data_IF_567020312463
#
_entry.id   IF_567020312463
#
_cell.length_a   1.000
_cell.length_b   1.000
_cell.length_c   1.000
_cell.angle_alpha   90.00
_cell.angle_beta   90.00
_cell.angle_gamma   90.00
#
_symmetry.space_group_name_H-M   'P 1'
#
loop_
_entity.id
_entity.type
_entity.pdbx_description
1 polymer ?
#
# COMPACT_ATOMS: atom_id res chain seq x y z
N UNK A 1 -74.48 -5.38 12.36
CA UNK A 1 -73.94 -6.88 12.61
C UNK A 1 -72.84 -6.60 11.70
N UNK A 2 -71.72 -7.08 13.07
CA UNK A 2 -70.29 -8.40 12.61
C UNK A 2 -69.48 -8.17 11.63
N UNK A 3 -68.27 -7.60 11.47
CA UNK A 3 -66.81 -7.79 11.09
C UNK A 3 -66.92 -9.21 10.00
N UNK A 4 -65.62 -8.96 8.92
CA UNK A 4 -65.15 -9.88 8.84
C UNK A 4 -63.03 -9.41 8.48
N UNK A 5 -62.71 -9.09 9.46
CA UNK A 5 -60.99 -9.42 9.11
C UNK A 5 -60.43 -8.88 7.91
N UNK A 6 -59.01 -7.90 7.87
CA UNK A 6 -57.72 -8.37 8.63
C UNK A 6 -57.08 -9.53 7.72
N UNK A 7 -56.04 -8.77 7.11
CA UNK A 7 -54.76 -9.30 6.65
C UNK A 7 -53.95 -8.29 6.76
N UNK A 8 -52.94 -8.13 7.90
CA UNK A 8 -52.20 -6.99 8.26
C UNK A 8 -50.64 -7.66 7.57
N UNK A 9 -49.92 -6.48 6.33
CA UNK A 9 -48.74 -6.97 5.69
C UNK A 9 -47.29 -6.35 7.17
N UNK A 10 -47.03 -6.91 7.94
CA UNK A 10 -45.96 -7.26 8.76
C UNK A 10 -44.79 -6.55 7.71
N UNK A 11 -43.64 -5.53 8.62
CA UNK A 11 -42.49 -5.78 8.26
C UNK A 11 -41.56 -6.14 7.16
N UNK A 12 -41.34 -4.60 6.77
CA UNK A 12 -39.70 -5.02 6.90
C UNK A 12 -39.12 -3.02 6.72
N UNK A 13 -38.71 -2.81 7.68
CA UNK A 13 -37.96 -1.17 7.78
C UNK A 13 -36.39 -1.70 7.82
N UNK A 14 -36.24 -1.73 6.65
CA UNK A 14 -34.60 -1.35 6.09
C UNK A 14 -34.50 -0.44 6.70
N UNK A 15 -33.51 -0.46 7.90
CA UNK A 15 -32.40 0.39 8.64
C UNK A 15 -31.59 1.25 7.88
N UNK A 16 -31.37 1.92 7.53
CA UNK A 16 -30.54 3.03 6.58
C UNK A 16 -29.26 2.75 8.16
N UNK A 17 -28.53 1.89 8.16
CA UNK A 17 -26.92 1.47 8.65
C UNK A 17 -26.20 2.78 7.86
N UNK A 18 -26.27 3.52 7.69
CA UNK A 18 -24.90 4.48 7.55
C UNK A 18 -23.95 4.07 8.44
N UNK A 19 -22.75 3.73 7.60
CA UNK A 19 -21.75 3.37 8.45
C UNK A 19 -20.96 3.97 8.84
N UNK A 20 -20.79 4.59 9.71
CA UNK A 20 -19.62 5.45 9.98
C UNK A 20 -18.29 4.44 9.86
N UNK A 21 -17.48 4.88 8.92
CA UNK A 21 -16.13 4.74 8.55
C UNK A 21 -15.52 4.64 9.92
N UNK A 22 -15.82 3.87 11.23
CA UNK A 22 -14.60 4.31 12.33
C UNK A 22 -13.37 4.24 12.39
N UNK A 23 -12.23 5.35 11.56
CA UNK A 23 -10.79 5.34 11.92
C UNK A 23 -10.61 4.73 13.35
N UNK A 24 -10.66 3.55 13.17
CA UNK A 24 -10.15 3.32 14.37
C UNK A 24 -9.08 1.91 14.11
N UNK A 25 -7.88 2.47 13.47
CA UNK A 25 -6.91 1.61 13.24
C UNK A 25 -5.31 2.76 13.31
N UNK A 26 -5.24 2.95 14.30
CA UNK A 26 -3.83 3.67 14.58
C UNK A 26 -3.80 3.76 15.92
N UNK A 27 -3.56 2.94 16.85
CA UNK A 27 -2.42 2.99 17.47
C UNK A 27 -2.88 1.70 18.39
N UNK A 28 -1.75 0.32 17.88
CA UNK A 28 -1.34 -0.57 17.90
C UNK A 28 -0.31 -1.64 16.94
N UNK A 29 0.25 -0.55 16.19
CA UNK A 29 1.08 -1.36 15.12
C UNK A 29 2.36 -1.87 15.62
N UNK A 30 2.94 -1.64 16.69
CA UNK A 30 3.99 -1.76 17.30
C UNK A 30 4.28 -3.15 18.59
N UNK A 31 3.01 -2.91 18.95
CA UNK A 31 2.92 -4.08 20.05
C UNK A 31 3.07 -5.81 19.50
N UNK A 32 2.59 -5.67 18.58
CA UNK A 32 2.45 -6.98 17.64
C UNK A 32 3.77 -7.75 16.88
N UNK A 33 4.89 -7.05 17.02
CA UNK A 33 6.01 -7.38 16.62
C UNK A 33 7.06 -8.94 17.76
N UNK A 34 6.61 -8.65 19.04
CA UNK A 34 7.04 -9.91 19.68
C UNK A 34 6.57 -11.26 19.57
N UNK A 35 5.74 -11.82 18.17
CA UNK A 35 4.90 -12.91 17.75
C UNK A 35 5.62 -13.29 16.74
N UNK A 36 6.03 -12.11 15.98
CA UNK A 36 6.72 -11.81 14.55
C UNK A 36 7.90 -12.81 14.47
N UNK A 37 8.94 -12.51 15.54
CA UNK A 37 10.25 -13.04 15.48
C UNK A 37 10.88 -14.41 15.50
N UNK A 38 9.67 -15.50 15.66
CA UNK A 38 9.95 -16.94 16.11
C UNK A 38 10.59 -17.83 15.10
N UNK A 39 10.27 -17.23 13.77
CA UNK A 39 10.20 -18.12 12.12
C UNK A 39 11.26 -16.78 11.38
N UNK A 40 11.43 -15.67 11.88
CA UNK A 40 12.31 -14.88 11.00
C UNK A 40 13.72 -15.05 11.74
N UNK A 41 14.23 -16.46 11.88
CA UNK A 41 15.73 -16.41 12.22
C UNK A 41 16.18 -15.64 11.13
N UNK A 42 17.85 -15.68 11.50
CA UNK A 42 18.65 -15.44 9.80
C UNK A 42 18.70 -16.90 9.06
N UNK A 43 18.38 -16.69 7.86
CA UNK A 43 18.00 -17.70 6.60
C UNK A 43 19.37 -18.43 7.09
N UNK A 44 19.06 -19.73 6.89
CA UNK A 44 20.03 -20.74 6.35
C UNK A 44 20.98 -20.47 5.24
N UNK A 45 22.35 -20.94 5.18
CA UNK A 45 23.28 -21.35 4.58
C UNK A 45 23.08 -21.22 2.81
N UNK A 46 21.72 -21.74 2.53
CA UNK A 46 21.32 -22.02 1.01
C UNK A 46 20.71 -20.83 0.77
N UNK A 47 20.69 -20.62 -0.77
CA UNK A 47 20.36 -19.48 -1.25
C UNK A 47 18.67 -19.92 -1.49
N UNK A 48 18.22 -18.84 -1.50
CA UNK A 48 16.31 -19.16 -1.76
C UNK A 48 16.19 -19.27 -3.30
N UNK A 49 14.90 -20.29 -3.74
CA UNK A 49 14.93 -20.54 -5.26
C UNK A 49 14.21 -18.87 -5.80
N UNK A 50 14.60 -18.77 -7.08
CA UNK A 50 13.97 -17.34 -7.24
C UNK A 50 12.42 -17.31 -7.24
N UNK A 51 12.07 -15.97 -6.34
CA UNK A 51 10.72 -16.19 -6.54
C UNK A 51 10.49 -15.63 -7.64
N UNK A 52 8.48 -15.77 -8.25
CA UNK A 52 8.12 -14.32 -9.02
C UNK A 52 6.45 -15.31 -9.34
N UNK A 53 5.82 -14.22 -9.22
CA UNK A 53 3.99 -14.34 -9.55
C UNK A 53 4.22 -12.84 -10.35
N UNK A 54 2.47 -12.67 -9.73
CA UNK A 54 1.55 -11.25 -10.10
C UNK A 54 0.91 -11.07 -9.22
N UNK A 55 0.47 -9.74 -9.44
CA UNK A 55 -1.02 -9.44 -8.59
C UNK A 55 -1.84 -9.56 -9.05
N UNK A 56 -2.99 -10.25 -8.79
CA UNK A 56 -4.12 -10.31 -8.96
C UNK A 56 -5.13 -9.27 -8.37
N UNK A 57 -5.73 -8.61 -9.26
CA UNK A 57 -6.75 -7.27 -8.55
C UNK A 57 -8.01 -8.12 -8.92
N UNK A 58 -9.03 -7.84 -7.52
CA UNK A 58 -10.37 -7.98 -7.32
C UNK A 58 -11.11 -6.90 -7.42
N UNK A 59 -11.68 -6.46 -8.72
CA UNK A 59 -12.48 -4.78 -8.56
C UNK A 59 -13.51 -5.02 -7.07
N UNK A 60 -14.57 -6.32 -7.33
CA UNK A 60 -15.37 -6.66 -6.49
C UNK A 60 -15.07 -6.11 -4.94
N UNK A 61 -14.45 -6.41 -4.12
CA UNK A 61 -13.33 -6.01 -2.95
C UNK A 61 -12.64 -5.27 -3.08
N UNK A 62 -11.90 -4.44 -3.87
CA UNK A 62 -10.48 -3.94 -4.02
C UNK A 62 -9.51 -4.41 -3.45
N UNK A 63 -9.60 -5.73 -3.74
CA UNK A 63 -8.07 -6.60 -3.02
C UNK A 63 -7.39 -7.23 -3.76
N UNK A 64 -5.96 -7.02 -3.72
CA UNK A 64 -4.74 -7.17 -4.25
C UNK A 64 -4.56 -8.76 -3.51
N UNK A 65 -4.65 -9.54 -4.68
CA UNK A 65 -3.48 -10.82 -3.75
C UNK A 65 -2.32 -11.31 -4.78
N UNK A 66 -1.48 -12.29 -3.71
CA UNK A 66 0.06 -12.60 -4.75
C UNK A 66 -0.95 -14.22 -5.61
N UNK A 67 -0.24 -14.29 -6.62
CA UNK A 67 -0.30 -15.56 -7.48
C UNK A 67 1.12 -15.72 -7.97
N UNK A 68 1.48 -16.94 -7.54
CA UNK A 68 2.97 -17.64 -7.22
C UNK A 68 2.98 -18.58 -8.55
N UNK A 69 4.33 -17.98 -9.13
CA UNK A 69 4.46 -18.47 -10.64
C UNK A 69 4.93 -18.05 -11.57
N UNK A 70 5.51 -18.32 -13.23
CA UNK A 70 5.89 -17.80 -14.16
C UNK A 70 4.75 -16.55 -14.76
N UNK A 71 4.85 -15.49 -14.83
CA UNK A 71 3.62 -14.77 -15.14
C UNK A 71 5.13 -14.79 -16.39
N UNK A 72 4.37 -15.52 -17.48
CA UNK A 72 5.18 -15.62 -18.87
C UNK A 72 5.14 -14.64 -19.76
N UNK A 73 5.78 -13.66 -19.69
CA UNK A 73 5.30 -12.17 -20.40
C UNK A 73 4.58 -11.22 -19.65
N UNK A 74 4.04 -10.51 -20.20
CA UNK A 74 2.78 -9.57 -19.66
C UNK A 74 1.69 -10.02 -19.80
N UNK A 75 0.87 -10.06 -18.67
CA UNK A 75 -0.48 -9.85 -18.31
C UNK A 75 -1.46 -8.88 -18.28
N UNK A 76 -2.48 -9.16 -19.45
CA UNK A 76 -3.21 -8.15 -19.70
C UNK A 76 -4.13 -7.97 -19.03
N UNK A 77 -4.09 -9.55 -17.41
CA UNK A 77 -5.21 -9.20 -16.53
C UNK A 77 -4.49 -9.13 -15.29
N UNK A 78 -3.42 -8.64 -15.41
CA UNK A 78 -2.87 -8.43 -13.92
C UNK A 78 -2.16 -7.24 -14.29
N UNK A 79 -2.16 -6.25 -12.71
CA UNK A 79 -1.77 -4.56 -12.71
C UNK A 79 -0.23 -4.74 -12.95
N UNK A 80 0.32 -5.50 -12.25
CA UNK A 80 1.88 -5.89 -11.86
C UNK A 80 2.11 -7.71 -11.38
N UNK A 81 3.27 -7.90 -12.24
CA UNK A 81 3.72 -8.81 -12.08
C UNK A 81 5.62 -8.38 -11.83
N UNK A 82 6.13 -10.06 -11.13
CA UNK A 82 7.63 -9.27 -10.67
C UNK A 82 8.28 -10.90 -10.76
N UNK A 83 9.68 -10.42 -10.26
CA UNK A 83 10.38 -11.66 -9.81
C UNK A 83 11.37 -11.06 -8.87
N UNK A 84 12.31 -11.82 -7.73
CA UNK A 84 13.10 -11.83 -6.93
C UNK A 84 13.93 -12.75 -7.05
N UNK A 85 15.73 -12.89 -7.19
CA UNK A 85 16.54 -13.02 -6.73
C UNK A 85 17.08 -12.70 -5.92
N UNK A 86 17.50 -13.78 -5.08
CA UNK A 86 17.87 -13.04 -3.75
C UNK A 86 19.29 -12.75 -3.72
N UNK A 87 20.21 -12.38 -3.04
CA UNK A 87 21.41 -11.80 -3.05
C UNK A 87 22.47 -12.98 -3.01
N UNK A 88 22.39 -14.36 -1.64
CA UNK A 88 22.57 -15.12 -1.82
C UNK A 88 23.65 -16.26 -2.80
N UNK A 89 22.05 -16.19 -4.20
CA UNK A 89 22.43 -16.41 -5.21
C UNK A 89 23.39 -15.80 -6.49
N UNK A 90 24.02 -14.75 -6.02
CA UNK A 90 24.86 -14.10 -6.65
C UNK A 90 25.80 -13.66 -5.70
N UNK A 91 27.15 -14.02 -7.16
CA UNK A 91 28.40 -13.66 -6.76
C UNK A 91 28.99 -12.28 -6.01
N UNK A 92 28.16 -11.55 -6.62
CA UNK A 92 28.40 -9.64 -6.50
C UNK A 92 27.52 -9.28 -4.86
N UNK A 93 26.73 -10.38 -4.41
CA UNK A 93 25.66 -9.92 -3.07
C UNK A 93 24.46 -9.36 -3.32
N UNK A 94 24.60 -8.67 -4.63
CA UNK A 94 23.17 -8.15 -4.99
C UNK A 94 21.85 -9.04 -5.06
N UNK A 95 20.61 -8.36 -4.52
CA UNK A 95 19.52 -9.06 -5.00
C UNK A 95 18.80 -8.43 -6.06
N UNK A 96 18.66 -9.25 -7.28
CA UNK A 96 18.28 -8.51 -8.01
C UNK A 96 16.18 -8.73 -8.11
N UNK A 97 15.98 -7.49 -8.25
CA UNK A 97 14.30 -7.68 -8.35
C UNK A 97 13.84 -7.04 -9.53
N UNK A 98 12.74 -7.63 -10.35
CA UNK A 98 12.16 -6.97 -11.49
C UNK A 98 10.76 -6.65 -11.05
N UNK A 99 10.44 -6.00 -11.40
CA UNK A 99 8.64 -5.56 -11.57
C UNK A 99 8.60 -4.72 -12.44
N UNK A 100 7.50 -5.06 -13.09
CA UNK A 100 6.65 -4.61 -14.42
C UNK A 100 4.90 -4.30 -13.92
N UNK A 101 4.56 -3.18 -14.41
CA UNK A 101 3.16 -2.98 -14.16
C UNK A 101 2.35 -2.73 -15.83
N UNK A 102 1.19 -2.69 -15.88
CA UNK A 102 0.46 -2.89 -16.98
C UNK A 102 -0.36 -1.80 -16.96
N UNK A 103 -0.50 -0.83 -18.36
CA UNK A 103 -0.64 0.37 -18.91
C UNK A 103 -2.47 0.42 -18.81
N UNK A 104 -2.46 -1.13 -18.86
CA UNK A 104 -4.49 -1.19 -19.05
C UNK A 104 -4.43 -0.80 -17.90
N UNK A 105 -4.47 -0.95 -16.31
CA UNK A 105 -4.88 -0.34 -15.85
C UNK A 105 -4.46 1.35 -14.58
N UNK A 106 -5.93 1.71 -14.46
CA UNK A 106 -5.54 3.11 -13.66
C UNK A 106 -4.04 3.48 -12.79
N UNK A 107 -3.18 4.31 -12.79
CA UNK A 107 -1.57 4.58 -12.46
C UNK A 107 -1.89 4.52 -11.21
N UNK A 108 -2.73 4.36 -10.32
CA UNK A 108 -2.61 4.25 -8.93
C UNK A 108 -2.81 2.77 -8.62
N UNK A 109 -3.49 1.84 -9.28
CA UNK A 109 -3.60 0.52 -9.10
C UNK A 109 -2.42 0.28 -9.55
N UNK A 110 -1.39 0.56 -10.45
CA UNK A 110 -0.26 -0.02 -11.20
C UNK A 110 0.74 -0.02 -9.91
N UNK A 111 0.60 1.15 -9.26
CA UNK A 111 2.30 1.42 -8.78
C UNK A 111 1.60 0.66 -7.19
N UNK A 112 -0.12 0.75 -6.59
CA UNK A 112 -0.23 0.08 -5.53
C UNK A 112 0.52 -1.51 -5.77
N UNK A 113 -0.17 -2.13 -6.42
CA UNK A 113 -0.11 -2.93 -7.32
C UNK A 113 1.88 -3.71 -7.85
N UNK A 114 2.29 -2.44 -7.93
CA UNK A 114 3.95 -2.59 -8.19
C UNK A 114 4.65 -2.73 -6.60
N UNK A 115 4.23 -2.12 -5.75
CA UNK A 115 4.38 -2.04 -4.42
C UNK A 115 3.71 -3.15 -3.58
N UNK A 116 3.16 -3.93 -3.99
CA UNK A 116 2.69 -5.13 -3.39
C UNK A 116 2.95 -6.46 -3.88
N UNK A 117 3.64 -6.58 -4.99
CA UNK A 117 4.48 -7.23 -5.78
C UNK A 117 5.76 -7.10 -5.56
N UNK A 118 6.42 -6.52 -5.28
CA UNK A 118 7.74 -6.24 -4.59
C UNK A 118 7.66 -6.44 -3.21
N UNK A 119 6.77 -5.90 -2.13
CA UNK A 119 6.79 -6.25 -0.63
C UNK A 119 6.50 -7.57 -0.28
N UNK A 120 5.69 -8.27 -1.36
CA UNK A 120 5.50 -9.73 -1.26
C UNK A 120 6.86 -10.36 -1.72
N UNK A 121 7.50 -10.31 -2.37
CA UNK A 121 8.73 -10.92 -2.62
C UNK A 121 9.94 -10.85 -2.42
N UNK A 122 10.00 -9.81 -1.36
CA UNK A 122 11.33 -9.38 -0.70
C UNK A 122 11.19 -9.03 0.64
N UNK A 123 9.86 -9.89 1.39
CA UNK A 123 9.48 -9.79 2.83
C UNK A 123 10.56 -10.01 3.35
N UNK A 124 11.62 -11.26 3.49
CA UNK A 124 11.90 -11.70 4.23
C UNK A 124 13.92 -10.42 4.24
N UNK A 125 13.66 -10.12 3.07
CA UNK A 125 15.07 -9.08 3.00
C UNK A 125 14.68 -7.50 3.41
N UNK A 126 13.42 -7.53 3.39
CA UNK A 126 13.14 -6.14 4.38
C UNK A 126 12.68 -6.47 5.38
N UNK A 127 12.47 -7.41 6.02
CA UNK A 127 12.86 -8.44 7.72
C UNK A 127 14.35 -7.57 8.45
N UNK A 128 14.88 -8.17 7.43
CA UNK A 128 16.44 -8.19 7.47
C UNK A 128 16.96 -6.86 7.85
N UNK A 129 16.53 -6.71 6.41
CA UNK A 129 17.08 -4.81 6.57
C UNK A 129 16.66 -4.06 7.81
N UNK A 130 15.07 -4.12 7.79
CA UNK A 130 14.39 -3.43 9.05
C UNK A 130 15.25 -3.82 10.91
N UNK A 131 15.17 -4.99 10.66
CA UNK A 131 16.31 -5.57 12.20
C UNK A 131 17.24 -4.94 12.31
N UNK A 132 18.30 -4.70 11.02
CA UNK A 132 19.67 -4.47 11.17
C UNK A 132 19.65 -2.89 11.19
N UNK A 133 19.12 -2.28 10.10
CA UNK A 133 18.57 -0.29 10.94
C UNK A 133 18.13 -0.42 12.22
N UNK A 134 17.31 -1.29 12.89
CA UNK A 134 17.10 -0.58 14.14
C UNK A 134 18.04 -0.64 14.83
N UNK A 135 18.63 -1.74 15.41
CA UNK A 135 19.62 -1.89 16.19
C UNK A 135 20.99 -0.55 15.78
N UNK A 136 21.52 0.11 14.29
CA UNK A 136 22.03 1.07 14.33
C UNK A 136 21.40 2.33 14.87
N UNK A 137 19.79 2.32 14.42
CA UNK A 137 19.42 3.49 15.03
C UNK A 137 18.92 3.87 16.54
N UNK A 138 19.24 2.93 16.95
CA UNK A 138 19.39 2.77 18.65
C UNK A 138 20.40 3.16 18.88
N UNK A 139 21.98 3.04 18.40
CA UNK A 139 22.90 3.73 18.53
C UNK A 139 23.11 4.92 18.33
N UNK A 140 22.75 5.46 17.43
CA UNK A 140 22.44 7.19 16.98
C UNK A 140 22.03 8.18 18.03
N UNK A 141 20.14 7.29 18.66
CA UNK A 141 19.89 8.54 19.16
C UNK A 141 19.57 7.91 20.56
N UNK A 142 19.38 8.70 21.63
CA UNK A 142 18.34 7.91 22.89
C UNK A 142 17.17 7.59 22.23
N UNK A 143 16.49 8.20 21.79
CA UNK A 143 15.11 8.43 21.25
C UNK A 143 14.49 7.95 20.23
N UNK A 144 14.21 6.83 19.65
CA UNK A 144 14.36 5.88 18.69
C UNK A 144 12.42 6.73 18.52
N UNK A 145 11.64 6.54 19.38
CA UNK A 145 10.27 7.27 19.75
C UNK A 145 10.00 8.34 18.78
N UNK A 146 10.33 9.56 19.61
CA UNK A 146 10.39 10.64 18.45
C UNK A 146 10.83 10.65 17.18
N UNK A 147 11.95 9.52 16.69
CA UNK A 147 11.86 9.37 15.40
C UNK A 147 10.67 8.99 14.54
N UNK A 148 10.29 8.15 15.16
CA UNK A 148 8.52 7.33 15.07
C UNK A 148 7.83 8.07 14.51
N UNK A 149 7.58 8.69 15.68
CA UNK A 149 6.26 9.98 15.82
C UNK A 149 6.67 10.85 15.01
N UNK A 150 7.63 11.30 14.34
CA UNK A 150 7.99 12.06 13.52
C UNK A 150 7.44 11.97 12.17
N UNK A 151 8.08 10.38 11.78
CA UNK A 151 7.87 10.14 10.41
C UNK A 151 6.41 9.98 10.51
N UNK A 152 5.47 9.66 11.55
CA UNK A 152 4.28 9.00 11.51
C UNK A 152 3.26 10.21 11.24
N UNK A 153 3.77 11.64 11.56
CA UNK A 153 3.65 13.11 11.42
C UNK A 153 3.51 13.37 9.92
N UNK A 154 4.47 13.10 9.79
CA UNK A 154 5.12 13.55 8.33
C UNK A 154 4.46 12.75 7.02
N UNK A 155 4.45 11.38 7.21
CA UNK A 155 3.08 10.30 6.42
C UNK A 155 1.56 11.19 6.60
N UNK A 156 1.19 11.33 7.57
CA UNK A 156 -0.24 11.90 7.70
C UNK A 156 -0.27 13.25 6.97
N UNK A 157 0.56 14.34 7.42
CA UNK A 157 0.93 15.22 6.62
C UNK A 157 0.81 15.05 5.09
N UNK A 158 1.15 13.90 4.39
CA UNK A 158 1.49 13.98 2.95
C UNK A 158 0.65 13.75 2.41
N UNK A 159 0.11 12.29 3.09
CA UNK A 159 -1.62 12.44 3.12
C UNK A 159 -3.01 13.07 2.88
N UNK A 160 -2.56 14.15 3.74
CA UNK A 160 -3.33 15.51 3.73
C UNK A 160 -3.21 16.02 2.40
N UNK A 161 -1.63 16.71 2.26
CA UNK A 161 -1.51 17.74 1.07
C UNK A 161 -2.08 17.01 -0.29
N UNK A 162 -1.97 15.42 -0.50
CA UNK A 162 -2.11 14.75 -1.29
C UNK A 162 -3.98 15.30 -1.50
N UNK A 163 -4.70 14.64 -0.83
CA UNK A 163 -6.20 14.64 -0.60
C UNK A 163 -6.89 16.37 -1.27
N UNK A 164 -5.66 16.94 -0.17
CA UNK A 164 -6.16 18.24 -0.76
C UNK A 164 -6.26 18.92 -2.25
N UNK A 165 -5.43 18.84 -2.59
CA UNK A 165 -4.77 18.94 -4.31
C UNK A 165 -5.44 18.06 -5.22
N UNK A 166 -6.09 17.16 -4.73
CA UNK A 166 -6.95 16.53 -5.94
C UNK A 166 -8.34 16.80 -6.15
N UNK A 167 -8.65 17.47 -4.74
CA UNK A 167 -9.98 17.89 -5.02
C UNK A 167 -10.38 19.25 -5.45
N UNK A 168 -9.02 20.48 -5.66
CA UNK A 168 -8.90 21.57 -6.78
C UNK A 168 -8.68 21.09 -7.99
N UNK A 169 -7.94 19.89 -8.21
CA UNK A 169 -7.55 19.67 -9.86
C UNK A 169 -9.21 19.27 -10.07
N UNK A 170 -9.83 18.73 -9.69
CA UNK A 170 -11.46 18.45 -10.52
C UNK A 170 -12.13 19.78 -9.98
N UNK A 171 -11.98 20.35 -9.22
CA UNK A 171 -13.18 22.09 -9.33
C UNK A 171 -12.59 22.65 -10.12
N UNK A 172 -11.68 22.44 -10.64
CA UNK A 172 -10.48 23.89 -11.46
C UNK A 172 -10.88 23.93 -13.32
N UNK A 173 -11.59 22.56 -13.43
CA UNK A 173 -11.71 21.51 -14.93
C UNK A 173 -12.97 22.27 -14.99
N UNK A 174 -14.12 22.81 -14.15
CA UNK A 174 -15.63 23.17 -14.62
C UNK A 174 -15.75 25.07 -14.88
N UNK A 175 -14.33 25.82 -14.54
CA UNK A 175 -13.82 27.17 -14.77
C UNK A 175 -12.76 27.48 -15.35
N UNK A 176 -12.71 27.43 -16.75
CA UNK A 176 -11.94 27.73 -17.30
C UNK A 176 -11.70 29.17 -17.80
N UNK A 177 -12.51 30.30 -17.03
CA UNK A 177 -12.55 31.53 -17.55
C UNK A 177 -11.10 32.19 -17.45
N UNK A 178 -10.24 32.29 -17.99
CA UNK A 178 -8.94 33.19 -18.13
C UNK A 178 -8.88 34.72 -17.73
N UNK A 179 -8.57 35.03 -16.48
CA UNK A 179 -7.78 36.37 -16.10
C UNK A 179 -6.69 36.14 -15.20
N UNK A 180 -5.58 36.84 -16.21
CA UNK A 180 -4.20 37.25 -15.71
C UNK A 180 -4.04 37.88 -14.73
N UNK A 181 -3.83 37.95 -13.81
CA UNK A 181 -3.20 39.36 -12.59
C UNK A 181 -2.08 38.55 -12.17
N UNK A 182 -1.18 39.41 -12.26
CA UNK A 182 0.57 39.27 -12.04
C UNK A 182 0.47 39.89 -10.52
N UNK A 183 0.87 39.18 -9.36
CA UNK A 183 0.98 39.77 -8.21
C UNK A 183 2.22 38.88 -7.57
N UNK A 184 3.41 39.42 -7.87
CA UNK A 184 5.08 38.65 -7.57
C UNK A 184 4.52 38.52 -5.93
N UNK A 185 4.66 37.33 -5.38
CA UNK A 185 5.08 37.30 -4.25
C UNK A 185 5.86 35.91 -4.08
N UNK A 186 6.56 35.32 -3.33
CA UNK A 186 7.78 34.43 -3.59
C UNK A 186 7.61 33.11 -3.18
N UNK A 187 6.82 32.31 -3.91
CA UNK A 187 7.18 30.65 -3.72
C UNK A 187 6.26 30.64 -4.83
N UNK A 188 6.92 30.10 -5.98
CA UNK A 188 6.05 29.36 -7.37
C UNK A 188 5.44 28.32 -6.70
N UNK A 189 4.14 28.25 -7.09
CA UNK A 189 2.95 27.58 -6.56
C UNK A 189 3.37 25.59 -7.02
N UNK A 190 3.35 24.71 -6.45
CA UNK A 190 4.02 23.20 -7.14
C UNK A 190 3.63 23.10 -8.03
N UNK A 191 4.36 22.42 -9.36
CA UNK A 191 3.73 22.03 -10.36
C UNK A 191 2.16 21.50 -10.21
N UNK A 192 1.54 20.92 -11.07
CA UNK A 192 0.41 20.55 -11.22
C UNK A 192 0.40 18.98 -11.50
N UNK A 193 1.39 18.37 -11.57
CA UNK A 193 2.11 17.02 -11.17
C UNK A 193 2.62 16.56 -10.24
N UNK A 194 2.63 17.54 -8.79
CA UNK A 194 3.47 17.17 -7.83
C UNK A 194 2.54 16.73 -6.93
N UNK A 195 1.32 16.75 -6.74
CA UNK A 195 0.62 16.21 -5.93
C UNK A 195 0.09 14.87 -6.22
N UNK A 196 -0.28 14.85 -7.38
CA UNK A 196 -0.27 13.43 -8.16
C UNK A 196 0.32 12.70 -7.68
N UNK A 197 1.76 13.15 -8.31
CA UNK A 197 3.20 12.19 -8.59
C UNK A 197 3.52 11.47 -6.80
N UNK A 198 3.23 12.84 -5.69
CA UNK A 198 3.58 12.14 -4.42
C UNK A 198 2.22 10.56 -4.09
N UNK A 199 0.83 11.07 -4.30
CA UNK A 199 -0.08 10.44 -4.26
C UNK A 199 0.19 9.28 -5.45
N UNK A 200 1.09 8.87 -6.25
CA UNK A 200 1.44 7.63 -6.75
C UNK A 200 2.84 6.76 -6.17
N UNK A 201 3.13 7.51 -5.51
CA UNK A 201 4.49 7.05 -4.53
C UNK A 201 4.23 6.55 -3.23
N UNK A 202 3.06 7.03 -3.04
CA UNK A 202 2.34 6.93 -1.11
C UNK A 202 1.53 5.03 -1.78
N UNK A 203 0.65 5.68 -3.15
CA UNK A 203 -0.15 4.19 -3.41
C UNK A 203 0.95 2.83 -3.62
N UNK A 204 2.24 3.20 -4.05
CA UNK A 204 2.98 1.71 -4.20
C UNK A 204 3.54 1.67 -2.79
N UNK A 205 3.86 2.62 -1.98
CA UNK A 205 3.96 1.92 -0.36
C UNK A 205 2.80 1.74 0.27
N UNK A 206 1.89 1.89 0.44
CA UNK A 206 0.67 1.31 0.23
C UNK A 206 0.61 -0.20 0.09
N UNK A 207 1.01 -0.50 -1.09
CA UNK A 207 1.35 -1.56 -2.20
C UNK A 207 2.12 -2.45 -1.36
N UNK A 208 3.29 -1.80 -1.04
CA UNK A 208 4.81 -2.16 -0.76
C UNK A 208 4.25 -3.02 1.29
N UNK A 209 3.38 -2.10 1.46
CA UNK A 209 2.84 -2.85 3.24
C UNK A 209 1.42 -3.86 2.75
N UNK A 210 1.10 -3.96 2.12
CA UNK A 210 0.34 -4.82 2.16
C UNK A 210 0.86 -6.48 1.38
N UNK A 211 1.84 -6.51 0.50
CA UNK A 211 2.19 -7.17 -0.27
C UNK A 211 3.33 -7.74 0.99
N UNK A 212 4.09 -7.45 1.88
CA UNK A 212 4.66 -7.36 2.78
C UNK A 212 3.47 -8.65 3.90
N UNK A 213 2.36 -7.77 3.87
CA UNK A 213 1.66 -8.54 5.24
C UNK A 213 0.86 -9.84 4.46
N UNK A 214 0.39 -9.71 3.72
CA UNK A 214 0.16 -10.75 2.76
C UNK A 214 1.02 -11.97 2.54
N UNK A 215 2.28 -11.86 2.65
CA UNK A 215 3.56 -12.55 2.53
C UNK A 215 4.30 -13.28 4.14
N UNK A 216 3.73 -12.47 5.09
CA UNK A 216 3.73 -12.83 6.46
C UNK A 216 2.63 -13.60 6.77
N UNK A 217 1.19 -13.09 6.28
CA UNK A 217 0.00 -13.97 6.38
C UNK A 217 0.57 -15.40 6.10
N UNK A 218 0.73 -15.62 4.69
CA UNK A 218 0.79 -17.47 4.03
C UNK A 218 2.19 -17.91 5.24
N UNK A 219 3.04 -17.38 5.42
CA UNK A 219 3.90 -17.97 6.48
C UNK A 219 3.68 -18.34 7.88
N UNK A 220 3.12 -18.00 8.76
CA UNK A 220 1.91 -18.20 9.64
C UNK A 220 1.18 -18.73 9.78
N UNK A 221 0.85 -19.30 8.29
CA UNK A 221 -0.23 -20.84 8.08
C UNK A 221 0.36 -21.86 7.68
N UNK A 222 1.74 -21.96 7.68
CA UNK A 222 2.46 -23.06 7.06
C UNK A 222 3.11 -24.14 8.06
#
# INVERSE_FOLDING_TARGET
MRHCRSRTAKLLLLACCVLVVSNAAHASGWGRLSKIGSWLQPQSKRAPDVLSGYARYDEASGTLTFVKGLAGGPRDDAPAHGSFSDPLRHVSNFGQLRVATNPAFPDTLQMQAAGFVEGYLTAERIFDYAYNMRGWLAEQTNDTFKIGDWLFAQDQWARQQVRAHAADNTSSSASSTSSSTTTSSTSDPPSPAFWPTVGLLLAQLDGLQAGYSARLAEQGQG
#
